data_IF_183157143045
#
_entry.id   IF_183157143045
#
_cell.length_a   1.000
_cell.length_b   1.000
_cell.length_c   1.000
_cell.angle_alpha   90.00
_cell.angle_beta   90.00
_cell.angle_gamma   90.00
#
_symmetry.space_group_name_H-M   'P 1'
#
loop_
_entity.id
_entity.type
_entity.pdbx_description
1 polymer ?
#
# COMPACT_ATOMS: atom_id res chain seq x y z
N UNK A 1 30.87 -7.52 -14.34
CA UNK A 1 31.04 -7.50 -12.85
C UNK A 1 29.69 -7.44 -11.76
N UNK A 2 29.79 -8.48 -10.88
CA UNK A 2 28.92 -8.66 -9.95
C UNK A 2 28.12 -7.99 -9.88
N UNK A 3 26.62 -7.43 -10.03
CA UNK A 3 25.47 -6.62 -9.54
C UNK A 3 25.02 -6.84 -8.06
N UNK A 4 26.32 -6.52 -7.14
CA UNK A 4 26.05 -7.01 -5.74
C UNK A 4 25.25 -6.07 -4.56
N UNK A 5 24.39 -4.80 -5.85
CA UNK A 5 23.42 -4.08 -4.64
C UNK A 5 22.22 -4.51 -4.47
N UNK A 6 21.72 -5.38 -5.10
CA UNK A 6 20.54 -6.36 -4.98
C UNK A 6 19.95 -6.55 -3.78
N UNK A 7 19.16 -5.14 -3.07
CA UNK A 7 18.33 -5.25 -1.83
C UNK A 7 19.16 -5.68 -0.85
N UNK A 8 19.80 -4.65 -0.03
CA UNK A 8 19.81 -5.13 1.76
C UNK A 8 19.04 -5.17 3.07
N UNK A 9 17.94 -4.51 2.08
CA UNK A 9 16.82 -3.74 3.24
C UNK A 9 15.52 -5.38 3.49
N UNK A 10 15.24 -5.97 2.23
CA UNK A 10 14.84 -7.45 2.36
C UNK A 10 15.25 -8.66 2.77
N UNK A 11 16.41 -8.54 3.10
CA UNK A 11 17.10 -9.74 3.16
C UNK A 11 17.34 -9.81 4.90
N UNK A 12 16.70 -8.44 5.65
CA UNK A 12 17.25 -8.53 7.21
C UNK A 12 16.19 -8.32 7.95
N UNK A 13 14.55 -8.31 7.04
CA UNK A 13 13.52 -8.46 7.56
C UNK A 13 12.77 -9.57 7.05
N UNK A 14 11.92 -10.36 8.09
CA UNK A 14 11.41 -11.49 7.68
C UNK A 14 10.18 -11.50 8.11
N UNK A 15 9.18 -11.90 7.49
CA UNK A 15 7.49 -12.14 8.03
C UNK A 15 7.83 -12.62 9.47
N UNK A 16 6.63 -12.27 10.13
CA UNK A 16 6.41 -12.65 11.55
C UNK A 16 6.19 -14.20 11.22
N UNK A 17 6.40 -15.01 12.40
CA UNK A 17 5.57 -16.26 12.17
C UNK A 17 4.40 -16.42 12.76
N UNK A 18 4.11 -15.24 13.54
CA UNK A 18 2.14 -15.15 13.73
C UNK A 18 1.51 -15.14 12.52
N UNK A 19 2.14 -14.54 11.38
CA UNK A 19 1.13 -13.95 9.98
C UNK A 19 1.20 -15.71 8.95
N UNK A 20 2.21 -16.59 9.37
CA UNK A 20 1.75 -17.76 9.09
C UNK A 20 2.20 -18.06 7.67
N UNK A 21 2.49 -16.91 6.63
CA UNK A 21 3.16 -17.45 5.06
C UNK A 21 4.28 -16.25 5.26
N UNK A 22 5.21 -16.02 4.19
CA UNK A 22 6.39 -15.46 3.73
C UNK A 22 5.48 -13.91 3.21
N UNK A 23 5.80 -12.51 3.16
CA UNK A 23 5.24 -11.83 2.13
C UNK A 23 5.85 -12.01 1.16
N UNK A 24 7.14 -12.33 1.34
CA UNK A 24 8.64 -11.79 -0.01
C UNK A 24 9.06 -13.83 -0.45
N UNK A 25 8.26 -14.76 0.15
CA UNK A 25 8.72 -15.65 -1.27
C UNK A 25 7.76 -15.96 -1.93
N UNK A 26 8.07 -16.32 -3.21
CA UNK A 26 7.05 -16.33 -4.71
C UNK A 26 7.60 -17.78 -4.52
N UNK A 27 7.67 -18.68 -3.73
CA UNK A 27 6.98 -20.47 -3.74
C UNK A 27 5.95 -20.65 -4.02
N UNK A 28 5.39 -21.48 -5.00
CA UNK A 28 3.86 -21.84 -5.07
C UNK A 28 3.17 -22.15 -4.25
N UNK A 29 3.58 -22.65 -3.00
CA UNK A 29 2.83 -22.94 -1.90
C UNK A 29 2.81 -21.98 -0.86
N UNK A 30 3.72 -20.66 -0.98
CA UNK A 30 3.68 -19.73 0.40
C UNK A 30 2.76 -18.74 -0.47
N UNK A 31 2.32 -18.23 -2.10
CA UNK A 31 2.01 -18.05 -2.70
C UNK A 31 0.43 -18.37 -2.61
N UNK A 32 0.21 -19.60 -2.06
CA UNK A 32 -1.70 -20.29 -2.11
C UNK A 32 -1.67 -19.73 -0.68
N UNK A 33 -0.92 -19.80 0.40
CA UNK A 33 -1.35 -19.31 1.62
C UNK A 33 -1.57 -18.04 1.65
N UNK A 34 -0.71 -17.07 0.96
CA UNK A 34 -1.01 -15.77 0.76
C UNK A 34 -3.04 -15.38 0.09
N UNK A 35 -3.05 -15.96 -0.98
CA UNK A 35 -4.14 -16.24 -1.64
C UNK A 35 -5.21 -16.56 -0.78
N UNK A 36 -5.51 -17.93 0.02
CA UNK A 36 -6.19 -18.45 1.52
C UNK A 36 -6.38 -17.49 2.49
N UNK A 37 -5.18 -16.95 2.47
CA UNK A 37 -5.33 -16.06 3.70
C UNK A 37 -6.30 -14.25 3.21
N UNK A 38 -6.19 -13.98 1.68
CA UNK A 38 -7.37 -13.28 1.85
C UNK A 38 -8.49 -13.41 0.94
N UNK A 39 -8.86 -14.53 0.22
CA UNK A 39 -10.09 -15.28 0.21
C UNK A 39 -10.61 -14.96 1.62
N UNK A 40 -9.96 -15.74 2.97
CA UNK A 40 -10.96 -15.97 4.53
C UNK A 40 -11.12 -14.86 4.60
N UNK A 41 -10.27 -13.43 4.85
CA UNK A 41 -10.73 -12.41 4.96
C UNK A 41 -12.02 -11.27 4.04
N UNK A 42 -11.79 -11.73 2.87
CA UNK A 42 -13.16 -11.33 1.96
C UNK A 42 -14.36 -12.07 2.20
N UNK A 43 -14.27 -13.27 1.92
CA UNK A 43 -15.27 -14.39 2.87
C UNK A 43 -16.06 -13.82 4.03
N UNK A 44 -15.24 -13.47 5.03
CA UNK A 44 -15.60 -13.11 6.83
C UNK A 44 -15.95 -11.40 6.74
N UNK A 45 -16.02 -10.65 5.53
CA UNK A 45 -15.59 -9.51 5.35
C UNK A 45 -15.01 -8.91 6.70
N UNK A 46 -13.75 -9.33 6.67
CA UNK A 46 -12.64 -9.35 7.67
C UNK A 46 -11.43 -8.64 7.06
N UNK A 47 -11.69 -7.58 6.20
CA UNK A 47 -10.78 -6.66 5.87
C UNK A 47 -11.05 -4.89 5.53
N UNK A 48 -9.88 -3.93 5.72
CA UNK A 48 -10.30 -2.79 5.69
C UNK A 48 -9.95 -2.53 4.40
N UNK A 49 -10.90 -2.02 3.29
CA UNK A 49 -10.67 -1.12 1.61
C UNK A 49 -10.01 0.20 1.84
N UNK A 50 -8.71 0.00 1.54
CA UNK A 50 -7.44 1.47 1.64
C UNK A 50 -7.59 2.25 -0.02
N UNK A 51 -8.61 3.28 0.12
CA UNK A 51 -8.27 3.57 -1.28
C UNK A 51 -7.38 4.72 -1.53
N UNK A 52 -5.85 4.38 -2.42
CA UNK A 52 -5.26 5.23 -1.96
C UNK A 52 -5.39 6.11 -3.29
N UNK A 53 -5.35 7.51 -3.52
CA UNK A 53 -5.64 8.33 -4.66
C UNK A 53 -4.44 8.98 -5.01
N UNK A 54 -4.21 9.29 -6.11
CA UNK A 54 -3.07 10.18 -6.57
C UNK A 54 -3.36 9.83 -8.43
N UNK A 55 -2.89 11.46 -8.87
CA UNK A 55 -2.32 11.95 -10.05
C UNK A 55 -1.52 9.83 -11.14
N UNK A 56 -1.93 10.03 -12.03
CA UNK A 56 -1.52 8.76 -13.01
C UNK A 56 -0.01 9.24 -12.47
N UNK A 57 0.92 9.69 -12.67
CA UNK A 57 2.31 10.37 -12.89
C UNK A 57 2.85 9.88 -10.99
N UNK A 58 2.17 10.12 -10.64
CA UNK A 58 2.67 9.75 -9.23
C UNK A 58 2.47 8.08 -8.59
N UNK A 59 1.46 7.57 -9.43
CA UNK A 59 1.16 6.29 -9.16
C UNK A 59 2.45 5.37 -10.30
N UNK A 60 3.00 6.57 -11.43
CA UNK A 60 3.99 5.95 -12.59
C UNK A 60 5.12 5.37 -11.42
N UNK A 61 5.55 6.52 -10.61
CA UNK A 61 6.76 6.01 -9.62
C UNK A 61 6.88 5.58 -8.77
N UNK A 62 5.59 5.65 -8.12
CA UNK A 62 4.91 4.41 -7.00
C UNK A 62 5.49 2.93 -7.45
N UNK A 63 4.65 2.71 -8.88
CA UNK A 63 4.51 1.20 -9.23
C UNK A 63 6.08 1.23 -9.37
N UNK A 64 6.89 1.95 -10.53
CA UNK A 64 8.35 2.19 -11.07
C UNK A 64 9.30 1.39 -9.86
N UNK A 65 8.92 2.13 -8.48
CA UNK A 65 9.81 1.19 -7.20
C UNK A 65 9.52 0.01 -6.91
N UNK A 66 8.54 -0.44 -7.05
CA UNK A 66 7.74 -2.05 -6.68
C UNK A 66 7.99 -2.60 -8.19
N UNK A 67 8.99 -1.76 -9.14
CA UNK A 67 9.59 -3.20 -10.27
C UNK A 67 11.42 -2.79 -9.52
N UNK A 68 11.85 -1.83 -9.76
CA UNK A 68 13.51 -1.45 -9.39
C UNK A 68 13.91 -1.57 -8.00
N UNK A 69 13.13 -0.24 -7.20
CA UNK A 69 13.49 0.02 -6.06
C UNK A 69 13.50 -1.25 -5.22
N UNK A 70 12.65 -1.79 -4.65
CA UNK A 70 12.02 -2.09 -3.55
C UNK A 70 10.85 -3.40 -4.07
N UNK A 71 11.23 -4.54 -5.28
CA UNK A 71 10.57 -5.40 -5.91
C UNK A 71 9.70 -6.17 -5.15
N UNK A 72 8.66 -5.62 -4.94
CA UNK A 72 6.84 -6.80 -5.05
C UNK A 72 6.18 -5.26 -3.93
N UNK A 73 6.95 -4.27 -3.45
CA UNK A 73 6.41 -2.96 -2.51
C UNK A 73 6.42 -1.91 -3.54
N UNK A 74 5.28 -1.28 -3.19
CA UNK A 74 4.77 -0.07 -3.60
C UNK A 74 4.82 1.02 -2.46
N UNK A 75 5.16 2.21 -2.82
CA UNK A 75 4.84 3.21 -2.08
C UNK A 75 3.46 4.63 -1.86
N UNK A 76 2.96 5.12 -1.21
CA UNK A 76 2.17 5.61 -1.30
C UNK A 76 2.63 6.61 0.13
N UNK A 77 2.32 8.05 -0.22
CA UNK A 77 2.96 8.99 1.08
C UNK A 77 1.88 9.89 0.67
N UNK A 78 1.74 11.07 1.95
CA UNK A 78 0.84 11.82 2.02
C UNK A 78 2.21 12.95 3.16
N UNK A 79 1.60 14.79 3.07
CA UNK A 79 2.51 15.54 3.78
C UNK A 79 1.79 15.10 5.60
N UNK A 80 0.64 14.66 5.27
CA UNK A 80 0.00 14.35 6.81
C UNK A 80 -0.72 15.68 7.35
N UNK A 81 -0.75 16.68 6.86
CA UNK A 81 -1.01 17.96 6.91
C UNK A 81 -2.44 17.85 7.00
N UNK A 82 -3.50 18.56 8.02
CA UNK A 82 -4.59 18.55 7.79
C UNK A 82 -5.40 17.55 8.22
N UNK A 83 -4.71 16.11 8.12
CA UNK A 83 -5.32 14.41 8.30
C UNK A 83 -5.56 14.14 9.56
N UNK A 84 -5.51 14.71 11.03
CA UNK A 84 -5.47 14.21 12.14
C UNK A 84 -4.84 13.30 12.48
N UNK A 85 -4.64 13.09 13.71
CA UNK A 85 -3.72 12.00 14.24
C UNK A 85 -4.81 11.35 15.13
N UNK A 86 -3.76 10.01 14.87
CA UNK A 86 -4.47 8.96 16.07
C UNK A 86 -3.75 9.04 17.35
N UNK A 87 -5.12 9.29 18.28
CA UNK A 87 -5.36 9.65 19.69
C UNK A 87 -4.26 8.91 20.31
N UNK A 88 -3.88 7.69 20.09
CA UNK A 88 -2.82 6.44 20.64
C UNK A 88 -1.78 6.55 20.40
N UNK A 89 -1.12 6.85 19.28
CA UNK A 89 0.27 6.81 18.72
C UNK A 89 0.45 8.61 18.49
N UNK A 90 -0.48 9.23 18.51
CA UNK A 90 0.24 10.95 17.89
C UNK A 90 0.55 11.00 16.66
N UNK A 91 0.76 9.61 15.51
CA UNK A 91 1.05 9.90 14.14
C UNK A 91 -0.03 10.17 13.53
N UNK A 92 0.33 11.10 12.40
CA UNK A 92 -0.46 11.77 11.84
C UNK A 92 -1.07 10.59 10.44
N UNK A 93 -2.43 11.24 10.22
CA UNK A 93 -3.21 10.07 9.28
C UNK A 93 -3.88 9.34 10.01
N UNK A 94 -4.96 10.01 10.79
CA UNK A 94 -5.63 9.26 11.39
C UNK A 94 -6.18 8.06 11.16
N UNK A 95 -7.24 8.56 9.83
CA UNK A 95 -7.71 7.19 9.23
C UNK A 95 -7.59 6.01 9.71
N UNK A 96 -6.18 6.36 8.49
CA UNK A 96 -5.35 4.89 7.91
C UNK A 96 -4.76 4.68 8.99
N UNK A 97 -4.05 5.37 9.78
CA UNK A 97 -3.31 4.53 10.96
C UNK A 97 -3.91 4.03 12.19
N UNK A 98 -5.28 4.61 12.66
CA UNK A 98 -6.11 4.50 13.60
C UNK A 98 -6.89 2.40 12.52
N UNK A 99 -7.02 2.49 11.57
CA UNK A 99 -7.54 1.03 11.18
C UNK A 99 -6.08 0.40 11.09
N UNK A 100 -5.27 0.85 10.79
CA UNK A 100 -3.95 -0.35 10.66
C UNK A 100 -3.67 -0.67 11.98
N UNK A 101 -3.40 0.08 12.75
CA UNK A 101 -3.73 -0.47 14.82
C UNK A 101 -4.47 -1.30 14.44
N UNK A 102 -6.09 -1.40 14.70
CA UNK A 102 -6.72 -1.58 15.15
C UNK A 102 -6.91 -2.89 14.42
N UNK A 103 -7.00 -3.27 13.10
CA UNK A 103 -6.46 -4.34 12.39
C UNK A 103 -5.55 -5.46 12.86
N UNK A 104 -4.38 -4.92 13.50
CA UNK A 104 -3.31 -5.69 13.95
C UNK A 104 -2.81 -5.94 15.42
N UNK A 105 -3.05 -5.19 15.85
CA UNK A 105 -2.97 -4.74 17.59
C UNK A 105 -4.52 -4.74 18.07
N UNK A 106 -4.22 -5.53 19.72
CA UNK A 106 -5.40 -5.44 20.79
C UNK A 106 -4.53 -5.11 21.69
N UNK A 107 -4.86 -3.91 22.82
CA UNK A 107 -4.66 -3.75 24.07
C UNK A 107 -5.34 -4.88 24.92
N UNK A 108 -4.56 -5.61 25.62
CA UNK A 108 -5.07 -6.14 26.72
C UNK A 108 -4.37 -5.96 28.10
N UNK A 109 -5.18 -5.56 29.34
CA UNK A 109 -4.26 -5.08 30.50
C UNK A 109 -3.31 -4.17 30.48
N UNK A 110 -3.52 -3.02 29.63
CA UNK A 110 -2.44 -2.03 29.62
C UNK A 110 -1.59 -2.22 28.36
N UNK A 111 -0.80 -3.71 28.01
CA UNK A 111 0.00 -4.43 26.92
C UNK A 111 -0.93 -4.61 25.58
N UNK A 112 0.64 -3.74 24.51
CA UNK A 112 0.07 -4.09 23.12
C UNK A 112 0.00 -5.23 22.69
N UNK A 113 -1.03 -6.28 22.11
CA UNK A 113 -0.26 -7.35 21.63
C UNK A 113 -0.70 -7.74 20.31
N UNK A 114 -0.18 -8.58 19.04
CA UNK A 114 -1.17 -9.24 17.79
C UNK A 114 -2.79 -9.28 18.22
N UNK A 115 -3.11 -8.71 17.15
CA UNK A 115 -4.41 -9.05 17.31
C UNK A 115 -5.29 -10.64 16.77
N UNK A 116 -5.75 -11.62 17.70
CA UNK A 116 -5.69 -12.94 17.25
C UNK A 116 -6.47 -13.23 15.77
N UNK A 117 -7.04 -12.57 15.63
CA UNK A 117 -7.59 -12.16 13.81
C UNK A 117 -7.02 -10.84 13.38
N UNK A 118 -6.39 -10.87 12.28
CA UNK A 118 -5.69 -10.01 11.82
C UNK A 118 -6.69 -9.50 10.52
N UNK A 119 -6.94 -8.34 10.64
CA UNK A 119 -7.92 -7.35 9.82
C UNK A 119 -7.50 -6.59 9.05
N UNK A 120 -6.48 -7.16 7.89
CA UNK A 120 -5.76 -6.47 6.84
C UNK A 120 -6.41 -5.48 6.12
N UNK A 121 -5.25 -4.27 6.12
CA UNK A 121 -5.67 -3.51 5.36
C UNK A 121 -5.30 -3.38 3.89
N UNK A 122 -6.41 -3.96 2.56
CA UNK A 122 -6.21 -4.11 1.31
C UNK A 122 -6.01 -2.31 1.01
N UNK A 123 -4.98 -2.34 0.06
CA UNK A 123 -4.80 -0.95 -0.26
C UNK A 123 -5.34 -0.84 -1.65
N UNK A 124 -6.11 -0.60 -2.36
CA UNK A 124 -6.39 -0.15 -3.93
C UNK A 124 -5.40 1.13 -4.78
N UNK A 125 -4.85 0.71 -5.82
CA UNK A 125 -4.06 1.76 -6.47
C UNK A 125 -4.89 2.30 -7.08
N UNK A 126 -5.65 3.75 -7.09
CA UNK A 126 -6.97 4.36 -7.94
C UNK A 126 -6.34 5.84 -8.27
N UNK A 127 -6.10 5.64 -9.74
CA UNK A 127 -5.24 7.01 -10.54
C UNK A 127 -6.60 7.80 -10.85
N UNK A 128 -6.66 8.65 -10.29
CA UNK A 128 -7.75 10.30 -10.77
C UNK A 128 -7.08 10.45 -12.46
N UNK A 129 -8.33 10.97 -12.81
CA UNK A 129 -8.14 12.10 -13.88
C UNK A 129 -8.07 13.36 -13.10
N UNK A 130 -6.98 13.79 -13.46
CA UNK A 130 -6.86 15.01 -13.40
C UNK A 130 -7.58 16.31 -14.41
N UNK A 131 -7.75 15.89 -15.77
CA UNK A 131 -8.17 16.09 -16.73
C UNK A 131 -8.79 15.46 -17.92
N UNK A 132 -9.89 15.72 -18.96
CA UNK A 132 -10.02 14.99 -19.93
C UNK A 132 -9.47 14.60 -21.23
N UNK A 133 -9.26 13.35 -21.41
CA UNK A 133 -7.65 12.35 -22.08
C UNK A 133 -7.17 11.66 -21.07
N UNK A 134 -7.13 11.96 -19.49
CA UNK A 134 -5.93 10.89 -18.70
C UNK A 134 -7.14 9.75 -18.48
N UNK A 135 -5.76 8.47 -17.95
CA UNK A 135 -5.98 7.23 -17.63
C UNK A 135 -5.66 7.55 -16.13
N UNK A 136 -7.48 6.82 -15.83
CA UNK A 136 -7.88 6.53 -14.76
C UNK A 136 -7.98 5.34 -14.18
N UNK A 137 -8.61 5.01 -13.05
CA UNK A 137 -9.21 3.64 -12.62
C UNK A 137 -8.04 3.27 -11.62
N UNK A 138 -8.54 1.86 -11.37
CA UNK A 138 -7.98 0.93 -10.36
C UNK A 138 -6.45 0.40 -11.30
N UNK A 139 -5.15 0.54 -10.59
CA UNK A 139 -3.96 0.53 -11.49
C UNK A 139 -3.35 -0.93 -10.53
N UNK A 140 -4.39 -1.48 -9.46
CA UNK A 140 -3.60 -2.62 -8.41
C UNK A 140 -4.09 -2.59 -7.20
N UNK A 141 -3.86 -3.98 -6.65
CA UNK A 141 -4.07 -3.62 -4.89
C UNK A 141 -2.90 -4.48 -4.30
N UNK A 142 -2.80 -4.12 -3.11
CA UNK A 142 -1.58 -4.90 -2.03
C UNK A 142 -2.53 -4.72 -0.67
N UNK A 143 -1.14 -5.33 -0.04
CA UNK A 143 -1.44 -5.26 1.77
C UNK A 143 -1.20 -4.74 1.95
N UNK A 144 -1.39 -3.10 2.84
CA UNK A 144 -0.71 -2.00 3.52
C UNK A 144 0.16 -2.92 4.82
N UNK A 145 1.90 -3.10 4.69
CA UNK A 145 2.34 -3.75 5.64
C UNK A 145 3.23 -2.89 6.65
N UNK A 146 3.02 -1.67 7.08
CA UNK A 146 3.65 -1.14 7.61
C UNK A 146 3.86 0.77 7.20
N UNK A 147 3.42 1.72 7.80
CA UNK A 147 3.27 3.14 7.66
C UNK A 147 4.44 4.08 8.74
N UNK A 148 5.22 4.62 7.72
CA UNK A 148 6.84 5.27 7.99
C UNK A 148 6.73 6.56 7.90
N UNK A 149 6.84 7.21 9.09
CA UNK A 149 7.21 8.51 9.33
C UNK A 149 8.30 9.14 8.89
N UNK A 150 8.67 9.60 7.77
CA UNK A 150 10.05 10.21 7.61
C UNK A 150 10.47 11.74 6.98
N UNK A 151 11.21 12.31 7.77
CA UNK A 151 11.77 13.63 7.23
C UNK A 151 12.77 14.08 6.18
N UNK A 152 13.67 13.00 6.71
CA UNK A 152 15.00 12.82 5.99
C UNK A 152 14.90 12.07 4.67
N UNK A 153 14.42 11.57 3.87
CA UNK A 153 14.38 10.63 2.56
C UNK A 153 13.25 10.91 2.09
N UNK A 154 13.13 11.89 0.62
CA UNK A 154 11.90 11.71 -0.55
C UNK A 154 11.90 10.27 -1.04
N UNK A 155 11.18 10.06 -1.79
CA UNK A 155 10.78 9.11 -2.35
C UNK A 155 11.20 9.34 -3.74
N UNK A 156 12.32 8.55 -4.61
CA UNK A 156 12.64 8.24 -5.68
C UNK A 156 11.50 8.82 -6.98
N UNK A 157 11.51 9.61 -7.78
CA UNK A 157 10.58 10.06 -8.85
C UNK A 157 9.54 10.73 -8.53
N UNK A 158 9.11 11.31 -7.25
CA UNK A 158 8.48 12.15 -6.04
C UNK A 158 9.04 13.55 -6.54
N UNK A 159 8.11 14.55 -7.03
CA UNK A 159 8.66 16.00 -7.16
C UNK A 159 7.75 16.57 -6.02
N UNK A 160 8.45 17.70 -4.84
CA UNK A 160 8.05 18.28 -3.47
C UNK A 160 7.36 19.64 -4.71
N UNK A 161 6.00 19.52 -4.63
CA UNK A 161 5.58 20.88 -4.67
C UNK A 161 5.57 21.82 -3.48
N UNK A 162 5.84 22.88 -3.68
CA UNK A 162 6.09 24.25 -2.54
C UNK A 162 5.84 24.24 -1.43
N UNK A 163 7.64 23.52 -0.86
CA UNK A 163 7.71 23.27 0.34
C UNK A 163 7.00 21.97 1.22
N UNK A 164 6.58 21.34 0.89
CA UNK A 164 6.04 20.35 0.71
C UNK A 164 6.27 19.34 0.85
N UNK A 165 6.90 18.67 2.52
CA UNK A 165 7.55 17.42 2.32
C UNK A 165 6.36 16.36 2.50
N UNK A 166 6.66 15.25 2.24
CA UNK A 166 5.99 14.09 2.39
C UNK A 166 6.15 13.19 3.21
N UNK A 167 5.87 13.59 3.91
CA UNK A 167 6.15 13.09 5.60
C UNK A 167 6.02 11.12 6.47
N UNK A 168 4.14 10.94 5.95
CA UNK A 168 3.91 9.84 5.87
C UNK A 168 4.17 9.04 4.47
N UNK A 169 4.53 8.03 5.07
CA UNK A 169 4.34 6.80 3.85
C UNK A 169 3.64 5.23 4.33
N UNK A 170 3.05 4.89 3.54
CA UNK A 170 2.26 3.49 3.67
C UNK A 170 3.20 2.90 2.79
N UNK A 171 3.78 1.81 2.93
CA UNK A 171 4.27 0.37 2.15
C UNK A 171 3.74 -0.59 1.78
N UNK A 172 3.56 -0.81 1.02
CA UNK A 172 2.39 -2.11 0.30
C UNK A 172 3.14 -2.78 -0.35
N UNK A 173 3.03 -3.95 0.02
CA UNK A 173 2.92 -5.59 -0.47
C UNK A 173 2.07 -5.50 -1.84
N UNK A 174 2.66 -5.49 -2.98
CA UNK A 174 1.80 -5.38 -4.29
C UNK A 174 1.21 -6.84 -4.20
N UNK A 175 0.13 -7.57 -4.01
CA UNK A 175 -0.60 -8.26 -4.64
C UNK A 175 -1.14 -8.93 -6.32
N UNK A 176 -1.59 -7.44 -6.37
CA UNK A 176 -1.85 -7.63 -8.23
C UNK A 176 -1.51 -6.06 -8.93
N UNK A 177 -1.13 -6.14 -10.12
CA UNK A 177 -0.89 -4.83 -10.75
C UNK A 177 -2.31 -5.16 -12.20
N UNK A 178 -2.69 -4.50 -12.81
CA UNK A 178 -3.73 -4.47 -14.06
C UNK A 178 -2.82 -5.11 -14.99
N UNK A 179 -3.60 -5.45 -15.92
CA UNK A 179 -2.98 -6.10 -17.16
C UNK A 179 -2.14 -5.19 -17.83
N UNK A 180 -3.02 -3.74 -17.83
CA UNK A 180 -1.99 -2.92 -18.87
C UNK A 180 -0.61 -2.45 -18.38
N UNK A 181 -0.85 -2.49 -16.62
CA UNK A 181 0.75 -2.29 -16.59
C UNK A 181 1.48 -3.81 -17.01
N UNK A 182 0.65 -5.41 -16.34
CA UNK A 182 1.94 -6.08 -16.49
C UNK A 182 2.28 -6.32 -18.04
N UNK A 183 1.48 -6.40 -19.14
CA UNK A 183 1.85 -6.48 -20.41
C UNK A 183 2.58 -4.93 -21.06
N UNK A 184 2.86 -4.21 -20.16
CA UNK A 184 3.36 -2.86 -20.75
C UNK A 184 4.62 -2.35 -19.55
N UNK A 185 5.16 -3.08 -18.64
CA UNK A 185 5.85 -2.96 -17.72
C UNK A 185 7.48 -1.67 -17.88
N UNK A 186 7.89 -2.11 -19.25
CA UNK A 186 8.49 -0.37 -19.48
C UNK A 186 7.81 0.30 -20.21
N UNK A 187 6.58 0.86 -20.26
CA UNK A 187 5.67 1.88 -21.41
C UNK A 187 4.69 2.38 -20.08
N UNK A 188 5.38 3.42 -19.27
CA UNK A 188 3.96 3.56 -18.18
C UNK A 188 2.82 4.60 -19.02
N UNK A 189 3.38 5.03 -20.15
CA UNK A 189 2.36 5.71 -21.07
C UNK A 189 1.33 4.75 -21.42
N UNK A 190 1.26 3.64 -21.63
CA UNK A 190 0.53 2.44 -21.72
C UNK A 190 -0.67 2.25 -20.70
N UNK A 191 -0.22 2.30 -19.24
CA UNK A 191 -0.47 1.98 -18.03
C UNK A 191 -2.30 2.64 -17.76
N UNK A 192 -2.83 1.87 -17.87
CA UNK A 192 -4.60 2.22 -17.14
C UNK A 192 -5.27 1.65 -16.25
N UNK A 193 -6.19 2.52 -15.62
CA UNK A 193 -6.97 1.75 -14.40
C UNK A 193 -8.26 0.78 -15.05
N UNK A 194 -8.32 0.14 -14.19
CA UNK A 194 -10.10 -0.69 -14.50
C UNK A 194 -11.02 0.66 -13.77
N UNK A 195 -11.42 0.82 -14.90
CA UNK A 195 -13.31 1.63 -14.13
C UNK A 195 -14.17 0.74 -13.60
N UNK A 196 -14.26 1.01 -12.69
CA UNK A 196 -15.26 0.22 -10.80
C UNK A 196 -16.42 0.99 -11.16
N UNK A 197 -17.51 0.89 -11.82
CA UNK A 197 -18.72 1.36 -12.06
C UNK A 197 -19.43 1.12 -10.20
N UNK A 198 -20.03 2.40 -10.01
CA UNK A 198 -20.10 2.72 -8.95
C UNK A 198 -19.16 3.25 -7.66
N UNK A 199 -18.16 3.31 -8.64
CA UNK A 199 -16.54 4.31 -7.65
C UNK A 199 -16.91 5.43 -7.62
N UNK A 200 -17.70 6.40 -8.39
CA UNK A 200 -17.41 7.93 -8.19
C UNK A 200 -18.44 8.01 -7.37
N UNK A 201 -17.49 8.67 -5.99
CA UNK A 201 -17.58 9.14 -4.62
C UNK A 201 -17.11 9.12 -3.80
N UNK A 202 -16.28 7.34 -3.69
CA UNK A 202 -15.19 7.73 -2.05
C UNK A 202 -14.52 8.45 -2.01
N UNK A 203 -14.68 9.36 -0.87
CA UNK A 203 -13.07 10.22 -0.73
C UNK A 203 -11.93 9.33 -0.36
N UNK A 204 -10.93 10.47 -0.98
CA UNK A 204 -10.03 10.28 -1.02
C UNK A 204 -9.15 9.87 0.20
N UNK A 205 -8.08 8.94 -0.16
CA UNK A 205 -7.29 8.19 0.97
C UNK A 205 -8.29 7.64 3.14
N UNK A 206 -9.17 6.89 2.36
CA UNK A 206 -9.89 6.41 3.39
C UNK A 206 -9.86 4.51 3.11
N UNK A 207 -10.04 4.46 4.74
CA UNK A 207 -10.12 2.81 4.25
C UNK A 207 -11.82 3.02 4.89
N UNK A 208 -12.16 1.53 4.65
CA UNK A 208 -13.43 1.38 4.86
C UNK A 208 -13.92 -0.01 4.97
N UNK A 209 -14.66 -0.52 6.03
CA UNK A 209 -15.21 -1.39 7.13
C UNK A 209 -15.70 -1.89 6.19
N UNK A 210 -15.47 -3.33 5.65
CA UNK A 210 -16.14 -4.23 4.42
C UNK A 210 -16.54 -5.62 5.58
#
# INVERSE_FOLDING_TARGET
ESNTYTKMYGKWLNTRKAIGFDLDSYEDENIQKIIDFIKKAVEKKNFYLCFFEGGIEHWINSIKYSLEGEIGYTLWGDPGENKGQDEMTGFSFATLVNKYREGHIKIENGAVKLAPDIHPLIGVFYATKKDSGEKSGVLGFGIVTDIDFDVYRNFKGWKEDNDKLWLVRFRIKVLYFNDSIRNNLGNPDKWSGDNIEGFAGFRTNQCFDV
#
